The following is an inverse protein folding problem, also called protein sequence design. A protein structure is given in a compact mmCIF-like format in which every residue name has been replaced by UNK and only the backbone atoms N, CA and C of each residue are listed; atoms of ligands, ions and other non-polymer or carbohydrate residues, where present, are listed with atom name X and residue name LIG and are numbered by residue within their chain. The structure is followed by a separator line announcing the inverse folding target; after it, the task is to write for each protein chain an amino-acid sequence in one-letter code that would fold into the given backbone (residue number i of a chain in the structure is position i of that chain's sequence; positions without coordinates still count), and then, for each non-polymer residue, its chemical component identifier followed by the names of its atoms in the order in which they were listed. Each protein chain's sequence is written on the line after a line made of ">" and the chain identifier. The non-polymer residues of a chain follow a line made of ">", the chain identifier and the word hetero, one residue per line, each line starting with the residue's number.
data_IF_474818292773
#
_entry.id   IF_474818292773
#
_cell.length_a   1.000
_cell.length_b   1.000
_cell.length_c   1.000
_cell.angle_alpha   90.00
_cell.angle_beta   90.00
_cell.angle_gamma   90.00
#
_symmetry.space_group_name_H-M   'P 1'
#
loop_
_entity.id
_entity.type
_entity.pdbx_description
1 polymer ?
#
# COMPACT_ATOMS: atom_id res chain seq x y z
N UNK A 1 -10.40 2.61 15.06
CA UNK A 1 -10.04 1.99 13.45
C UNK A 1 -9.76 2.33 12.14
N UNK A 2 -8.49 3.08 12.07
CA UNK A 2 -7.80 3.73 10.52
C UNK A 2 -7.90 2.97 9.39
N UNK A 3 -7.91 3.43 8.21
CA UNK A 3 -7.16 2.40 6.99
C UNK A 3 -6.17 3.16 6.37
N UNK A 4 -5.00 2.48 6.42
CA UNK A 4 -4.18 2.47 5.11
C UNK A 4 -3.60 1.52 4.05
N UNK A 5 -3.70 2.54 2.66
CA UNK A 5 -3.41 1.69 1.95
C UNK A 5 -2.18 1.63 1.38
N UNK A 6 -1.53 0.71 0.78
CA UNK A 6 -0.33 -0.08 0.25
C UNK A 6 -0.16 -0.24 -1.22
N UNK A 7 -0.42 0.69 -2.11
CA UNK A 7 -0.52 0.08 -3.89
C UNK A 7 0.99 0.68 -4.48
N UNK A 8 0.83 -0.04 -5.62
CA UNK A 8 1.16 -0.19 -6.70
C UNK A 8 1.57 -1.19 -7.68
N UNK A 9 2.17 -0.94 -8.62
CA UNK A 9 2.08 -2.32 -9.73
C UNK A 9 2.63 -3.29 -9.13
N UNK A 10 2.44 -4.85 -9.86
CA UNK A 10 3.43 -5.93 -9.91
C UNK A 10 4.68 -6.14 -9.63
N UNK A 11 5.40 -6.73 -8.34
CA UNK A 11 6.23 -6.47 -7.97
C UNK A 11 6.95 -5.49 -7.65
N UNK A 12 6.82 -4.71 -7.09
CA UNK A 12 7.10 -3.16 -6.26
C UNK A 12 7.30 -3.49 -5.26
N UNK A 13 7.32 -3.85 -4.58
CA UNK A 13 7.70 -4.57 -2.74
C UNK A 13 6.45 -4.28 -2.13
N UNK A 14 5.36 -4.17 -2.34
CA UNK A 14 4.29 -4.15 -1.83
C UNK A 14 3.83 -5.04 -0.41
N UNK A 15 3.77 -6.22 -0.33
CA UNK A 15 4.18 -6.93 0.86
C UNK A 15 4.93 -7.27 1.48
N UNK A 16 6.44 -6.64 1.12
CA UNK A 16 7.84 -6.32 1.83
C UNK A 16 7.72 -5.12 2.81
N UNK A 17 7.26 -4.25 2.09
CA UNK A 17 6.76 -2.98 2.84
C UNK A 17 5.84 -2.95 3.79
N UNK A 18 4.48 -3.93 3.97
CA UNK A 18 3.84 -4.47 4.61
C UNK A 18 4.42 -4.64 6.03
N UNK A 19 4.84 -5.66 5.81
CA UNK A 19 5.64 -6.54 6.43
C UNK A 19 6.40 -5.64 7.53
N UNK A 20 7.69 -4.88 6.51
CA UNK A 20 8.11 -4.02 7.41
C UNK A 20 7.62 -2.51 8.37
N UNK A 21 6.43 -2.09 7.55
CA UNK A 21 5.47 -1.25 8.38
C UNK A 21 5.11 -1.86 9.39
N UNK A 22 4.24 -3.16 9.46
CA UNK A 22 3.79 -3.52 10.22
C UNK A 22 4.68 -3.80 11.98
N UNK A 23 5.55 -4.27 11.47
CA UNK A 23 6.51 -4.76 12.50
C UNK A 23 6.77 -3.55 13.11
N UNK A 24 7.12 -2.27 12.52
CA UNK A 24 7.79 -0.81 13.22
C UNK A 24 6.20 -0.30 14.16
N UNK A 25 4.91 -0.35 13.62
CA UNK A 25 4.12 0.64 13.87
C UNK A 25 3.45 -0.67 15.30
N UNK A 26 3.75 -2.07 15.46
CA UNK A 26 3.49 -2.91 16.51
C UNK A 26 4.59 -2.62 17.55
N UNK A 27 5.82 -2.43 17.13
CA UNK A 27 6.63 -2.11 18.32
C UNK A 27 6.06 -0.68 18.95
N UNK A 28 5.56 0.42 18.48
CA UNK A 28 5.17 1.38 18.95
C UNK A 28 3.44 1.42 19.53
N UNK A 29 3.36 -0.17 19.58
CA UNK A 29 2.16 -0.46 20.45
C UNK A 29 0.65 -0.24 20.02
N UNK A 30 0.83 -0.19 18.71
CA UNK A 30 -0.56 0.10 17.60
C UNK A 30 -0.80 -1.52 17.44
N UNK A 31 -1.79 -1.55 17.83
CA UNK A 31 -2.98 -3.16 17.39
C UNK A 31 -2.87 -2.76 15.43
N UNK A 32 -2.20 -3.48 14.90
CA UNK A 32 -2.53 -3.70 13.46
C UNK A 32 -2.68 -4.97 12.71
N UNK A 33 -4.05 -4.50 12.09
CA UNK A 33 -4.30 -5.77 11.38
C UNK A 33 -3.94 -5.39 10.01
N UNK A 34 -3.60 -6.67 8.76
CA UNK A 34 -3.25 -6.34 7.92
C UNK A 34 -4.42 -7.48 6.76
N UNK A 35 -4.88 -6.44 5.54
CA UNK A 35 -5.28 -7.16 4.54
C UNK A 35 -4.94 -7.25 3.29
N UNK A 36 -4.57 -9.03 2.51
CA UNK A 36 -4.08 -8.96 1.59
C UNK A 36 -4.87 -9.19 0.69
N UNK A 37 -4.79 -8.84 -0.71
CA UNK A 37 -5.88 -9.23 -2.03
C UNK A 37 -4.70 -9.57 -2.93
N UNK A 38 -4.71 -10.73 -3.59
CA UNK A 38 -3.50 -11.14 -4.22
C UNK A 38 -4.66 -12.18 -4.88
N UNK A 39 -4.18 -11.97 -6.42
CA UNK A 39 -4.89 -12.42 -7.52
C UNK A 39 -3.81 -13.69 -8.18
N UNK A 40 -4.04 -15.00 -7.37
CA UNK A 40 -3.41 -16.13 -8.01
C UNK A 40 -2.39 -16.79 -7.08
N UNK A 41 -2.29 -18.13 -7.63
CA UNK A 41 -1.64 -19.07 -7.19
C UNK A 41 -0.28 -19.47 -5.61
N UNK A 42 -0.40 -18.56 -5.09
CA UNK A 42 0.98 -18.74 -4.37
C UNK A 42 0.42 -18.02 -2.51
N UNK A 43 0.43 -18.80 -2.14
CA UNK A 43 -0.36 -18.24 -0.25
C UNK A 43 1.59 -18.36 0.46
N UNK A 44 2.70 -17.95 -0.24
CA UNK A 44 3.81 -17.56 0.46
C UNK A 44 2.96 -16.64 1.25
N UNK A 45 2.70 -15.46 1.28
CA UNK A 45 2.72 -13.92 1.92
C UNK A 45 1.71 -14.22 3.10
N UNK A 46 0.75 -14.87 3.17
CA UNK A 46 -0.56 -14.56 4.63
C UNK A 46 0.48 -15.54 5.38
N UNK A 47 0.93 -16.70 5.37
CA UNK A 47 1.79 -17.20 6.28
C UNK A 47 2.44 -16.99 6.78
N UNK A 48 3.80 -15.97 6.04
CA UNK A 48 4.84 -15.71 6.38
C UNK A 48 4.55 -14.47 7.39
N UNK A 49 3.45 -13.39 7.06
CA UNK A 49 2.89 -12.64 7.69
C UNK A 49 2.12 -13.25 9.31
N UNK A 50 1.86 -14.48 9.16
CA UNK A 50 0.98 -14.97 10.40
C UNK A 50 2.01 -15.40 11.18
N UNK A 51 2.83 -15.49 11.00
CA UNK A 51 4.55 -15.96 11.64
C UNK A 51 5.05 -15.04 12.39
N UNK A 52 4.72 -13.64 12.07
CA UNK A 52 5.13 -12.55 12.81
C UNK A 52 4.39 -12.39 13.68
N UNK A 53 2.98 -12.77 13.86
CA UNK A 53 1.79 -12.54 14.93
C UNK A 53 0.93 -11.34 14.43
N UNK A 54 1.07 -11.17 13.68
CA UNK A 54 -0.22 -10.17 12.57
C UNK A 54 -1.34 -11.34 12.23
N UNK A 55 -2.71 -10.43 12.63
CA UNK A 55 -3.82 -10.92 11.82
C UNK A 55 -3.94 -11.06 10.56
N UNK A 56 -3.80 -12.23 9.62
CA UNK A 56 -4.17 -11.71 8.19
C UNK A 56 -5.46 -12.32 7.91
N UNK A 57 -5.62 -11.81 6.75
CA UNK A 57 -7.21 -11.80 6.03
C UNK A 57 -6.90 -12.14 4.87
N UNK A 58 -7.16 -13.03 3.99
CA UNK A 58 -7.38 -13.35 2.42
C UNK A 58 -8.01 -12.57 2.01
N UNK A 59 -8.87 -12.01 1.18
CA UNK A 59 -9.77 -10.94 1.15
C UNK A 59 -9.97 -12.21 -0.76
N UNK A 60 -9.80 -13.31 -0.70
CA UNK A 60 -9.41 -14.10 -2.11
C UNK A 60 -10.74 -14.39 -3.07
N UNK A 61 -10.69 -14.49 -4.03
CA UNK A 61 -11.19 -15.13 -5.32
C UNK A 61 -12.37 -13.82 -5.90
N UNK A 62 -11.36 -13.49 -6.97
CA UNK A 62 -12.73 -12.91 -7.81
C UNK A 62 -12.32 -11.21 -8.69
N UNK A 63 -12.64 -11.14 -9.90
CA UNK A 63 -12.58 -9.31 -10.16
C UNK A 63 -13.26 -8.40 -9.53
N UNK A 64 -12.21 -7.86 -9.12
CA UNK A 64 -11.57 -6.70 -8.35
C UNK A 64 -12.71 -5.58 -8.03
N UNK A 65 -13.42 -5.39 -9.10
CA UNK A 65 -14.69 -3.95 -8.93
C UNK A 65 -16.16 -4.84 -8.72
N UNK A 66 -16.15 -5.93 -8.46
CA UNK A 66 -17.45 -6.28 -7.84
C UNK A 66 -17.82 -6.89 -6.82
N UNK A 67 -16.68 -8.54 -6.77
CA UNK A 67 -16.83 -9.49 -5.55
C UNK A 67 -16.06 -8.42 -4.50
N UNK A 68 -15.10 -7.95 -4.73
CA UNK A 68 -14.01 -7.03 -3.45
C UNK A 68 -14.67 -6.16 -2.32
N UNK A 69 -15.82 -5.73 -3.34
CA UNK A 69 -16.94 -4.77 -2.32
C UNK A 69 -17.34 -4.93 -1.11
N UNK A 70 -18.20 -6.16 -1.68
CA UNK A 70 -18.88 -7.28 -0.35
C UNK A 70 -17.84 -7.73 0.58
N UNK A 71 -17.12 -8.51 -0.11
CA UNK A 71 -16.17 -9.28 1.14
C UNK A 71 -15.21 -8.20 1.61
N UNK A 72 -14.70 -6.83 0.94
CA UNK A 72 -14.26 -5.90 2.03
C UNK A 72 -14.65 -5.41 3.20
N UNK A 73 -16.16 -5.01 2.43
CA UNK A 73 -17.01 -4.53 4.12
C UNK A 73 -17.55 -5.61 4.66
N UNK A 74 -17.73 -6.69 4.43
CA UNK A 74 -17.62 -7.57 5.36
C UNK A 74 -16.67 -7.80 6.63
N UNK A 75 -15.09 -7.58 6.05
CA UNK A 75 -13.84 -7.64 6.89
C UNK A 75 -13.66 -7.09 7.67
N UNK A 76 -13.97 -5.59 7.01
CA UNK A 76 -13.69 -4.58 7.85
C UNK A 76 -14.43 -4.06 8.97
N UNK A 77 -16.07 -4.39 8.68
CA UNK A 77 -16.89 -5.15 9.77
C UNK A 77 -16.19 -5.92 10.80
N UNK A 78 -16.29 -6.86 10.27
CA UNK A 78 -15.79 -7.86 11.14
C UNK A 78 -14.73 -7.37 11.92
N UNK A 79 -13.35 -7.21 11.54
CA UNK A 79 -12.17 -6.05 12.54
C UNK A 79 -12.46 -5.74 13.07
N UNK A 80 -13.70 -4.47 12.82
CA UNK A 80 -14.20 -3.24 13.60
C UNK A 80 -14.52 -4.24 15.02
N UNK A 81 -15.67 -5.01 15.00
CA UNK A 81 -16.44 -5.33 15.65
C UNK A 81 -15.87 -6.87 17.07
N UNK A 82 -14.66 -7.74 16.33
CA UNK A 82 -14.10 -8.62 17.11
C UNK A 82 -13.14 -8.58 17.56
N UNK A 83 -12.01 -7.68 16.48
CA UNK A 83 -10.69 -7.31 16.70
C UNK A 83 -10.53 -6.07 17.04
N UNK A 84 -11.21 -5.07 16.54
CA UNK A 84 -10.81 -3.57 16.84
C UNK A 84 -9.69 -3.04 17.12
N UNK A 85 -8.56 -3.26 15.53
CA UNK A 85 -7.51 -2.58 15.31
C UNK A 85 -6.86 -1.24 15.80
N UNK A 86 -6.46 -0.58 15.83
CA UNK A 86 -5.86 0.61 16.18
C UNK A 86 -5.83 1.09 14.25
N UNK A 87 -5.23 0.16 13.61
CA UNK A 87 -4.66 0.31 12.57
C UNK A 87 -4.70 -0.65 11.03
N UNK A 88 -5.37 -0.85 9.82
CA UNK A 88 -5.52 -2.03 9.27
C UNK A 88 -4.96 -1.62 8.04
N UNK A 89 -4.02 -2.32 7.64
CA UNK A 89 -3.40 -2.01 6.56
C UNK A 89 -3.19 -2.95 5.52
N UNK A 90 -4.22 -2.14 4.13
CA UNK A 90 -4.88 -3.21 2.69
C UNK A 90 -3.90 -3.12 2.19
N UNK A 91 -3.33 -4.11 1.79
CA UNK A 91 -2.62 -4.25 0.06
C UNK A 91 -3.39 -4.86 -0.79
N UNK A 92 -3.95 -4.19 -1.74
CA UNK A 92 -4.98 -4.60 -2.80
C UNK A 92 -3.65 -5.12 -4.18
N UNK A 93 -4.37 -6.06 -5.34
CA UNK A 93 -3.56 -6.62 -6.47
C UNK A 93 -2.93 -4.94 -6.66
N UNK A 94 -1.89 -5.64 -7.48
CA UNK A 94 -0.75 -4.89 -8.41
C UNK A 94 -1.51 -3.78 -9.76
N UNK A 95 -3.47 -4.46 -9.75
CA UNK A 95 -3.79 -4.05 -10.67
C UNK A 95 -5.08 -2.78 -10.42
N UNK A 96 -5.35 -2.91 -8.87
CA UNK A 96 -6.23 -2.38 -8.44
C UNK A 96 -5.61 -0.33 -8.43
N UNK A 97 -6.74 0.09 -8.60
CA UNK A 97 -7.00 1.21 -8.48
C UNK A 97 -7.45 2.24 -6.82
N UNK A 98 -6.47 2.91 -6.26
CA UNK A 98 -6.53 2.90 -5.03
C UNK A 98 -7.67 3.95 -4.59
N UNK A 99 -8.10 4.57 -5.48
CA UNK A 99 -9.81 5.69 -5.23
C UNK A 99 -10.78 4.58 -4.88
N UNK A 100 -11.03 3.28 -5.60
CA UNK A 100 -12.03 2.40 -5.09
C UNK A 100 -12.00 1.82 -4.24
N UNK A 101 -11.05 1.48 -3.84
CA UNK A 101 -11.20 1.31 -1.90
C UNK A 101 -11.25 2.47 -0.90
N UNK A 102 -10.87 3.08 -1.99
CA UNK A 102 -11.40 4.80 -0.59
C UNK A 102 -12.71 4.46 -0.84
N UNK A 103 -13.27 4.81 -2.02
CA UNK A 103 -15.09 5.03 -1.45
C UNK A 103 -15.47 3.86 -1.01
N UNK A 104 -15.57 2.52 -1.17
CA UNK A 104 -15.70 2.04 0.09
C UNK A 104 -16.11 1.86 1.18
N UNK A 105 -14.47 2.08 1.72
CA UNK A 105 -14.28 2.34 2.84
C UNK A 105 -15.18 3.79 3.73
N UNK A 106 -15.23 4.67 3.06
CA UNK A 106 -15.64 5.83 3.01
C UNK A 106 -17.16 5.94 3.25
N UNK A 107 -17.96 5.15 2.55
CA UNK A 107 -19.16 3.91 3.09
C UNK A 107 -19.53 3.69 4.30
N UNK A 108 -18.58 3.13 4.91
CA UNK A 108 -18.61 2.57 5.99
C UNK A 108 -18.31 3.40 7.60
N UNK A 109 -18.36 4.50 7.40
CA UNK A 109 -17.55 5.61 7.77
C UNK A 109 -16.20 4.95 8.63
N UNK A 110 -15.73 4.62 8.61
CA UNK A 110 -14.15 4.38 8.36
C UNK A 110 -12.75 4.88 8.25
N UNK A 111 -12.49 5.51 9.69
CA UNK A 111 -11.27 6.61 8.94
C UNK A 111 -9.96 6.41 8.01
N UNK A 112 -10.03 6.85 6.76
CA UNK A 112 -8.77 6.90 6.17
C UNK A 112 -7.28 7.39 6.02
N UNK A 113 -6.63 6.88 6.34
CA UNK A 113 -5.54 7.40 6.38
C UNK A 113 -4.71 7.19 5.40
N UNK A 114 -2.90 7.57 4.62
CA UNK A 114 -2.85 8.14 3.68
C UNK A 114 -2.78 6.79 2.73
N UNK A 115 -2.56 6.84 1.35
CA UNK A 115 -2.31 5.94 0.58
C UNK A 115 -1.01 5.98 -0.07
N UNK A 116 -0.22 5.24 0.17
CA UNK A 116 1.27 4.68 -0.33
C UNK A 116 1.01 4.11 -1.31
N UNK A 117 1.51 4.76 -2.65
CA UNK A 117 1.99 4.08 -4.22
C UNK A 117 3.53 3.58 -3.86
N UNK A 118 3.72 2.59 -4.07
CA UNK A 118 4.88 1.85 -4.79
C UNK A 118 5.33 2.04 -5.85
N UNK A 119 6.25 3.18 -6.74
CA UNK A 119 6.97 3.39 -7.43
C UNK A 119 7.94 2.28 -7.85
N UNK A 120 8.55 1.22 -8.78
CA UNK A 120 9.52 0.77 -8.82
C UNK A 120 10.44 1.05 -10.02
N UNK A 121 11.37 1.96 -9.39
CA UNK A 121 12.00 2.95 -9.77
C UNK A 121 13.33 1.83 -11.36
N UNK A 122 12.79 0.57 -10.49
CA UNK A 122 13.64 -0.16 -12.11
C UNK A 122 13.20 -0.77 -13.14
N UNK A 123 11.79 -0.57 -13.24
CA UNK A 123 11.20 -0.46 -14.06
C UNK A 123 10.35 0.90 -14.62
N UNK A 124 11.04 2.18 -14.56
CA UNK A 124 10.42 3.48 -14.53
C UNK A 124 10.10 4.14 -16.00
N UNK A 125 10.87 3.62 -16.97
CA UNK A 125 10.89 3.70 -18.66
C UNK A 125 9.70 3.06 -18.72
N UNK A 126 9.81 1.33 -18.69
CA UNK A 126 8.26 0.30 -18.56
C UNK A 126 7.31 1.17 -18.13
N UNK A 127 7.61 1.43 -17.12
CA UNK A 127 5.91 1.83 -16.76
C UNK A 127 5.07 3.24 -17.54
N UNK A 128 5.92 3.88 -17.13
CA UNK A 128 5.53 5.13 -18.00
C UNK A 128 5.51 5.11 -19.40
N UNK A 129 6.13 4.48 -20.38
CA UNK A 129 6.01 4.50 -21.65
C UNK A 129 5.35 3.70 -22.16
N UNK A 130 4.66 2.42 -22.06
CA UNK A 130 3.90 1.67 -22.11
C UNK A 130 2.87 2.04 -21.97
N UNK A 131 1.81 2.35 -23.40
CA UNK A 131 0.47 3.24 -23.41
C UNK A 131 -0.39 2.35 -22.05
N UNK A 132 -1.06 1.09 -22.14
CA UNK A 132 -1.79 0.26 -21.36
C UNK A 132 -0.76 0.86 -19.74
N UNK A 133 0.22 0.42 -19.85
CA UNK A 133 1.07 0.43 -18.01
C UNK A 133 0.43 1.43 -17.70
N UNK A 134 0.71 3.07 -18.30
CA UNK A 134 0.89 4.28 -18.49
C UNK A 134 -0.17 4.96 -17.76
N UNK A 135 -1.63 4.42 -18.21
CA UNK A 135 -2.77 4.77 -17.56
C UNK A 135 -2.90 4.42 -16.43
N UNK A 136 -2.70 3.07 -16.13
CA UNK A 136 -2.72 2.45 -14.78
C UNK A 136 -2.41 3.12 -13.71
N UNK A 137 -0.91 3.21 -13.94
CA UNK A 137 -0.04 4.03 -13.24
C UNK A 137 -0.04 5.19 -12.55
N UNK A 138 -0.80 6.06 -13.72
CA UNK A 138 -0.41 7.53 -13.82
C UNK A 138 -2.12 7.55 -12.86
N UNK A 139 -2.77 6.75 -12.95
CA UNK A 139 -3.94 6.67 -12.00
C UNK A 139 -3.77 6.22 -10.32
N UNK A 140 -2.88 5.50 -10.23
CA UNK A 140 -2.46 4.89 -8.88
C UNK A 140 -1.56 5.85 -8.32
N UNK A 141 -0.71 6.68 -9.04
CA UNK A 141 0.29 7.76 -8.48
C UNK A 141 -0.80 8.79 -8.45
N UNK A 142 -2.13 9.02 -8.92
CA UNK A 142 -2.80 10.57 -8.62
C UNK A 142 -3.65 10.40 -7.07
N UNK A 143 -3.65 8.96 -7.02
CA UNK A 143 -4.50 8.40 -5.77
C UNK A 143 -3.71 8.58 -4.50
N UNK A 144 -2.74 8.81 -4.50
CA UNK A 144 -1.06 8.73 -3.51
C UNK A 144 -1.40 10.06 -3.33
N UNK A 145 -1.08 9.77 -1.73
CA UNK A 145 -0.74 11.09 -0.90
C UNK A 145 0.79 10.81 -0.44
N UNK A 146 1.23 9.41 -0.77
CA UNK A 146 2.55 9.52 -0.68
C UNK A 146 2.84 8.57 -1.91
N UNK A 147 4.06 9.24 -2.52
CA UNK A 147 4.77 8.30 -3.57
C UNK A 147 5.98 7.75 -2.91
N UNK A 148 6.46 6.19 -2.82
CA UNK A 148 7.55 5.48 -2.23
C UNK A 148 8.45 4.98 -3.68
N UNK A 149 9.16 5.64 -4.21
CA UNK A 149 10.08 5.14 -5.07
C UNK A 149 11.30 4.02 -4.43
N UNK A 150 10.42 3.04 -4.96
CA UNK A 150 10.99 1.38 -4.47
C UNK A 150 12.40 1.22 -5.47
N UNK A 151 12.72 0.19 -4.08
CA UNK A 151 14.37 -0.40 -4.93
C UNK A 151 15.20 0.28 -5.77
N UNK A 152 15.24 1.72 -4.94
CA UNK A 152 16.63 2.93 -5.02
C UNK A 152 18.16 1.99 -4.81
N UNK A 153 18.52 1.18 -4.09
CA UNK A 153 19.35 0.35 -3.88
C UNK A 153 19.46 -0.51 -5.42
N UNK A 154 18.89 -0.31 -6.76
CA UNK A 154 19.02 -1.12 -7.53
C UNK A 154 19.79 -0.21 -8.66
N UNK A 155 19.22 0.94 -8.74
CA UNK A 155 20.00 2.09 -9.95
C UNK A 155 20.82 3.02 -9.11
N UNK A 156 21.09 3.83 -9.96
CA UNK A 156 21.93 5.09 -10.50
C UNK A 156 20.71 6.04 -9.66
N UNK A 157 21.41 7.38 -9.10
CA UNK A 157 20.97 8.72 -8.55
C UNK A 157 19.93 9.16 -9.66
N UNK A 158 20.78 9.12 -10.70
CA UNK A 158 20.23 9.97 -11.97
C UNK A 158 18.40 9.51 -12.63
N UNK A 159 18.86 7.98 -12.34
CA UNK A 159 17.53 7.41 -12.26
C UNK A 159 16.51 7.34 -11.59
N UNK A 160 16.73 7.79 -9.97
CA UNK A 160 15.60 8.26 -9.32
C UNK A 160 15.45 9.43 -9.47
N UNK A 161 16.05 10.22 -9.43
CA UNK A 161 15.61 11.63 -10.05
C UNK A 161 14.88 11.80 -11.33
N UNK A 162 15.03 10.98 -12.21
CA UNK A 162 13.86 11.05 -13.35
C UNK A 162 12.87 10.75 -12.97
N UNK A 163 12.85 9.33 -12.25
CA UNK A 163 11.80 8.64 -11.71
C UNK A 163 11.16 9.60 -10.87
N UNK A 164 11.71 10.52 -10.02
CA UNK A 164 11.08 11.33 -8.95
C UNK A 164 10.39 12.49 -9.81
N UNK A 165 10.79 12.95 -10.72
CA UNK A 165 10.85 14.04 -11.46
C UNK A 165 9.40 13.68 -12.10
N UNK A 166 9.31 12.88 -12.75
CA UNK A 166 8.43 12.23 -13.44
C UNK A 166 6.66 11.96 -13.05
N UNK A 167 7.15 11.75 -11.53
CA UNK A 167 5.77 11.09 -10.90
C UNK A 167 5.57 12.23 -10.21
N UNK A 168 6.50 13.38 -9.83
CA UNK A 168 5.78 14.92 -9.43
C UNK A 168 4.60 15.12 -10.59
N UNK A 169 5.20 15.30 -12.06
CA UNK A 169 4.28 15.97 -12.96
C UNK A 169 3.02 15.25 -13.18
N UNK A 170 2.85 14.12 -12.56
CA UNK A 170 1.50 13.35 -12.40
C UNK A 170 0.73 14.38 -11.02
N UNK A 171 1.43 13.86 -9.92
CA UNK A 171 0.71 14.45 -8.87
C UNK A 171 1.75 15.13 -8.08
N UNK A 172 2.10 16.51 -8.24
CA UNK A 172 2.38 17.52 -7.72
C UNK A 172 2.52 17.65 -6.33
N UNK A 173 0.96 17.02 -5.28
CA UNK A 173 0.70 17.06 -3.96
C UNK A 173 1.16 16.22 -2.82
N UNK A 174 1.44 15.15 -3.83
CA UNK A 174 1.88 13.75 -3.05
C UNK A 174 3.34 14.10 -2.55
N UNK A 175 3.75 13.57 -1.24
CA UNK A 175 4.89 13.54 -0.59
C UNK A 175 5.69 12.55 -1.65
N UNK A 176 6.89 12.83 -1.80
CA UNK A 176 7.81 11.72 -2.52
C UNK A 176 8.87 11.11 -1.43
N UNK A 177 8.83 9.72 -1.45
CA UNK A 177 9.77 9.29 -0.15
C UNK A 177 10.44 8.22 -1.13
N UNK A 178 11.80 7.98 -1.28
CA UNK A 178 13.02 7.36 -1.78
C UNK A 178 12.89 5.94 -0.89
N UNK A 179 12.64 4.95 -1.12
CA UNK A 179 12.54 3.82 -0.27
C UNK A 179 13.41 2.41 -0.70
N UNK A 180 14.39 1.72 0.04
CA UNK A 180 15.03 0.75 -0.02
C UNK A 180 14.26 0.11 1.25
N UNK A 181 13.35 -1.39 0.97
CA UNK A 181 13.05 -2.23 1.95
C UNK A 181 13.90 -3.35 2.42
N UNK A 182 15.20 -3.59 1.37
CA UNK A 182 16.34 -4.45 1.43
C UNK A 182 17.10 -3.52 2.64
N UNK A 183 17.06 -2.25 2.77
CA UNK A 183 18.40 -1.47 3.39
C UNK A 183 17.52 -0.79 4.39
N UNK A 184 16.58 -0.65 4.43
CA UNK A 184 16.02 0.28 5.36
C UNK A 184 15.52 1.74 5.57
N UNK A 185 15.78 2.31 3.96
CA UNK A 185 15.55 3.53 3.68
C UNK A 185 14.41 4.09 3.70
N UNK A 186 13.48 5.02 4.00
CA UNK A 186 12.61 5.54 4.14
C UNK A 186 11.47 4.85 4.72
N UNK A 187 11.45 3.44 5.27
CA UNK A 187 10.64 2.54 5.57
C UNK A 187 10.17 3.65 6.74
N UNK A 188 11.86 3.81 8.14
CA UNK A 188 10.39 5.09 8.80
C UNK A 188 10.11 6.06 8.75
N UNK A 189 10.38 7.23 7.87
CA UNK A 189 9.39 8.17 7.35
C UNK A 189 8.16 7.52 6.86
N UNK A 190 8.09 6.67 6.39
CA UNK A 190 6.28 5.90 5.97
C UNK A 190 5.93 5.62 7.50
N UNK A 191 6.64 4.78 8.14
CA UNK A 191 5.84 4.56 10.00
C UNK A 191 5.98 5.27 10.52
N UNK A 192 5.82 6.83 10.34
CA UNK A 192 5.65 8.18 10.96
C UNK A 192 4.83 8.48 10.53
N UNK A 193 4.74 8.92 9.26
CA UNK A 193 3.78 9.65 8.60
C UNK A 193 2.45 8.90 8.87
N UNK A 194 2.85 7.29 8.92
CA UNK A 194 1.02 6.61 8.94
C UNK A 194 0.81 6.86 10.72
N UNK A 195 1.55 6.92 11.60
CA UNK A 195 1.53 6.85 12.98
C UNK A 195 1.12 8.32 13.52
N UNK A 196 1.66 9.40 12.75
CA UNK A 196 1.02 10.82 13.07
C UNK A 196 -0.56 10.87 12.61
N UNK A 197 -0.75 10.31 11.66
CA UNK A 197 -2.44 10.43 11.28
C UNK A 197 -3.49 9.49 11.88
N UNK A 198 -2.58 8.40 12.09
CA UNK A 198 -3.53 7.45 13.66
C UNK A 198 -4.00 8.01 14.66
N UNK A 199 -2.58 8.67 15.58
CA UNK A 199 -2.54 9.11 16.87
C UNK A 199 -3.26 10.17 16.96
N UNK A 200 -3.55 11.78 15.45
CA UNK A 200 -4.42 12.65 15.58
C UNK A 200 -5.54 12.12 15.57
N UNK A 201 -6.42 11.82 16.72
CA UNK A 201 -8.03 11.86 17.31
C UNK A 201 -8.81 13.49 16.72
#
# INVERSE_FOLDING_TARGET
>A
MKLVQIAGYLGSGKTTLVIALSKGLSRSGLKVAILVNEIGEIPVDGKVIEDYGFTVKDIGGGCICCQIAGNLTRTLRFLGDEQNPDLVIIEPTGMAVPGSIRETVEALNIDIGPTIVLFDTTRSEKLLNYETLKRLISTQIRDADFIALSKIDKVSEDVIEHASEAVSVINPAAGIIRLSTRRGDGVMTLATAVQEVTIKK
#
